data_IF_316013353554
#
_entry.id   IF_316013353554
#
_cell.length_a   1.000
_cell.length_b   1.000
_cell.length_c   1.000
_cell.angle_alpha   90.00
_cell.angle_beta   90.00
_cell.angle_gamma   90.00
#
_symmetry.space_group_name_H-M   'P 1'
#
loop_
_entity.id
_entity.type
_entity.pdbx_description
1 polymer ?
#
# COMPACT_ATOMS: atom_id res chain seq x y z
N UNK A 1 -23.77 37.54 -11.32
CA UNK A 1 -23.04 36.92 -12.53
C UNK A 1 -21.85 37.10 -12.54
N UNK A 2 -20.80 36.17 -11.90
CA UNK A 2 -19.44 36.26 -11.79
C UNK A 2 -18.86 34.93 -11.75
N UNK A 3 -18.61 34.08 -12.54
CA UNK A 3 -17.52 33.26 -13.12
C UNK A 3 -16.62 33.61 -13.75
N UNK A 4 -15.04 34.09 -13.25
CA UNK A 4 -14.11 33.39 -14.09
C UNK A 4 -13.28 32.43 -13.03
N UNK A 5 -13.23 31.19 -13.00
CA UNK A 5 -12.32 30.09 -12.36
C UNK A 5 -11.25 29.93 -13.62
N UNK A 6 -10.34 30.18 -12.61
CA UNK A 6 -9.33 29.90 -13.08
C UNK A 6 -8.25 29.80 -11.22
N UNK A 7 -7.40 28.31 -10.86
CA UNK A 7 -7.46 27.79 -11.42
C UNK A 7 -7.16 26.42 -11.30
N UNK A 8 -7.49 25.37 -12.06
CA UNK A 8 -7.32 24.21 -10.77
C UNK A 8 -5.77 22.71 -11.80
N UNK A 9 -5.02 23.27 -12.74
CA UNK A 9 -3.83 22.83 -12.98
C UNK A 9 -2.94 23.72 -12.27
N UNK A 10 -2.64 24.80 -11.98
CA UNK A 10 -1.36 25.13 -11.20
C UNK A 10 -0.65 24.85 -9.90
N UNK A 11 -2.38 24.97 -9.34
CA UNK A 11 -2.29 24.37 -7.63
C UNK A 11 -1.81 22.68 -7.65
N UNK A 12 -2.09 21.88 -8.53
CA UNK A 12 -2.13 20.65 -8.53
C UNK A 12 -0.23 20.43 -9.07
N UNK A 13 -0.17 21.63 -9.90
CA UNK A 13 1.24 21.06 -10.55
C UNK A 13 2.62 21.38 -9.53
N UNK A 14 2.41 22.97 -8.35
CA UNK A 14 3.09 22.71 -6.70
C UNK A 14 2.80 21.51 -5.68
N UNK A 15 1.39 21.18 -5.76
CA UNK A 15 1.05 20.27 -4.48
C UNK A 15 1.47 18.85 -5.19
N UNK A 16 1.63 18.53 -6.19
CA UNK A 16 2.22 17.02 -6.67
C UNK A 16 3.68 16.95 -6.28
N UNK A 17 4.32 17.88 -6.19
CA UNK A 17 5.95 18.12 -5.73
C UNK A 17 5.86 17.27 -4.02
N UNK A 18 4.58 18.06 -3.48
CA UNK A 18 4.65 17.58 -2.05
C UNK A 18 4.22 16.32 -2.01
N UNK A 19 3.34 15.44 -3.06
CA UNK A 19 3.04 13.89 -2.74
C UNK A 19 3.93 13.28 -3.30
N UNK A 20 4.80 12.63 -2.27
CA UNK A 20 5.83 11.82 -2.57
C UNK A 20 5.50 10.35 -2.40
N UNK A 21 4.24 10.14 -1.26
CA UNK A 21 4.23 8.85 -0.88
C UNK A 21 2.71 8.99 -0.22
N UNK A 22 2.24 7.93 0.20
CA UNK A 22 0.21 7.54 0.67
C UNK A 22 0.04 8.40 1.54
N UNK A 23 1.14 8.26 2.27
CA UNK A 23 0.96 8.87 4.28
C UNK A 23 0.74 10.66 3.12
N UNK A 24 1.64 11.22 2.62
CA UNK A 24 1.83 12.44 2.33
C UNK A 24 0.35 12.89 1.36
N UNK A 25 0.12 11.90 0.55
CA UNK A 25 -1.39 12.01 -0.48
C UNK A 25 -2.12 12.36 0.50
N UNK A 26 -2.93 10.74 1.93
CA UNK A 26 -3.91 10.89 2.53
C UNK A 26 -3.90 12.26 3.24
N UNK A 27 -2.55 13.10 4.15
CA UNK A 27 -2.74 13.90 4.51
C UNK A 27 -3.05 15.58 3.89
N UNK A 28 -3.21 15.40 2.86
CA UNK A 28 -3.03 16.35 1.35
C UNK A 28 -4.48 16.04 1.56
N UNK A 29 -5.21 15.44 1.15
CA UNK A 29 -6.69 15.08 0.86
C UNK A 29 -7.61 15.15 2.05
N UNK A 30 -6.78 15.09 3.37
CA UNK A 30 -7.48 15.41 4.80
C UNK A 30 -7.14 16.73 4.93
N UNK A 31 -6.27 17.79 4.40
CA UNK A 31 -5.82 18.97 5.31
C UNK A 31 -6.43 20.01 3.81
N UNK A 32 -6.75 19.60 2.64
CA UNK A 32 -6.94 20.66 1.64
C UNK A 32 -8.33 20.16 1.06
N UNK A 33 -9.50 21.37 1.52
CA UNK A 33 -10.84 21.78 0.73
C UNK A 33 -11.07 21.56 -0.67
N UNK A 34 -10.01 21.47 -1.58
CA UNK A 34 -10.08 21.59 -2.87
C UNK A 34 -9.99 19.94 -3.12
N UNK A 35 -8.76 19.60 -2.66
CA UNK A 35 -8.24 18.49 -3.33
C UNK A 35 -8.86 17.19 -2.38
N UNK A 36 -9.72 17.35 -1.12
CA UNK A 36 -10.82 16.49 -0.64
C UNK A 36 -11.75 16.40 -1.16
N UNK A 37 -12.21 17.59 -1.96
CA UNK A 37 -13.25 17.23 -2.94
C UNK A 37 -13.15 16.21 -4.26
N UNK A 38 -12.17 16.28 -4.43
CA UNK A 38 -11.93 15.33 -6.12
C UNK A 38 -11.87 13.67 -5.06
N UNK A 39 -11.57 13.61 -4.30
CA UNK A 39 -11.60 12.24 -3.69
C UNK A 39 -12.64 12.28 -2.74
N UNK A 40 -13.98 13.37 -2.81
CA UNK A 40 -15.42 12.72 -2.35
C UNK A 40 -15.99 11.97 -2.60
N UNK A 41 -16.53 11.05 -1.57
CA UNK A 41 -17.58 10.40 -1.98
C UNK A 41 -19.14 10.93 -2.96
N UNK A 42 -19.27 11.80 -2.07
CA UNK A 42 -20.86 12.58 -1.89
C UNK A 42 -21.88 11.78 -1.93
N UNK A 43 -23.01 12.13 -2.90
CA UNK A 43 -24.09 11.58 -3.12
C UNK A 43 -24.03 10.39 -3.89
N UNK A 44 -22.64 10.08 -4.78
CA UNK A 44 -23.04 9.14 -5.69
C UNK A 44 -21.24 8.11 -5.58
N UNK A 45 -21.51 8.04 -4.54
CA UNK A 45 -19.79 7.32 -5.01
C UNK A 45 -19.51 5.63 -5.17
N UNK A 46 -20.58 5.48 -6.29
CA UNK A 46 -20.35 4.84 -7.62
C UNK A 46 -20.25 5.17 -8.91
N UNK A 47 -19.81 6.79 -8.53
CA UNK A 47 -19.97 7.79 -9.63
C UNK A 47 -18.44 7.67 -10.33
N UNK A 48 -17.89 7.28 -11.36
CA UNK A 48 -16.33 7.86 -11.81
C UNK A 48 -15.81 8.56 -11.12
N UNK A 49 -14.57 8.55 -10.59
CA UNK A 49 -13.57 9.00 -10.17
C UNK A 49 -12.82 10.40 -10.68
N UNK A 50 -12.66 10.96 -10.15
CA UNK A 50 -12.02 12.52 -10.73
C UNK A 50 -10.84 12.10 -11.52
N UNK A 51 -11.01 12.67 -12.70
CA UNK A 51 -9.78 12.57 -13.50
C UNK A 51 -8.27 13.06 -12.75
N UNK A 52 -8.39 14.08 -12.32
CA UNK A 52 -7.31 14.77 -11.60
C UNK A 52 -6.75 13.69 -10.18
N UNK A 53 -7.95 13.39 -9.40
CA UNK A 53 -7.76 12.36 -8.18
C UNK A 53 -6.89 11.04 -8.56
N UNK A 54 -7.51 10.41 -9.91
CA UNK A 54 -6.46 9.42 -10.65
C UNK A 54 -5.33 9.67 -10.88
N UNK A 55 -4.91 10.69 -11.48
CA UNK A 55 -3.43 11.11 -12.06
C UNK A 55 -2.74 11.83 -10.61
N UNK A 56 -3.34 12.02 -9.22
CA UNK A 56 -2.72 12.07 -8.27
C UNK A 56 -1.88 10.43 -8.05
N UNK A 57 -3.03 9.68 -7.73
CA UNK A 57 -3.56 8.50 -7.41
C UNK A 57 -1.69 7.57 -8.42
N UNK A 58 -2.03 8.08 -9.72
CA UNK A 58 -0.86 7.64 -10.48
C UNK A 58 0.61 8.06 -10.11
N UNK A 59 0.32 9.27 -10.23
CA UNK A 59 1.81 10.05 -9.49
C UNK A 59 2.87 9.18 -8.93
N UNK A 60 2.01 8.47 -7.45
CA UNK A 60 2.39 8.20 -6.32
C UNK A 60 2.83 6.48 -6.52
N UNK A 61 1.78 5.82 -7.48
CA UNK A 61 2.42 4.79 -8.08
C UNK A 61 3.49 5.04 -8.71
N UNK A 62 3.78 5.57 -9.67
CA UNK A 62 5.13 6.05 -10.44
C UNK A 62 6.15 6.03 -9.33
N UNK A 63 6.16 6.86 -8.27
CA UNK A 63 7.45 7.38 -7.20
C UNK A 63 7.41 5.35 -6.89
N UNK A 64 6.99 4.54 -6.46
CA UNK A 64 6.75 3.59 -6.27
C UNK A 64 7.43 2.36 -7.02
N UNK A 65 7.03 2.62 -8.29
CA UNK A 65 7.28 1.91 -9.79
C UNK A 65 8.72 1.96 -9.72
N UNK A 66 9.32 3.38 -10.05
CA UNK A 66 10.60 3.67 -9.93
C UNK A 66 11.71 3.03 -8.98
N UNK A 67 10.83 2.73 -7.57
CA UNK A 67 11.78 1.94 -6.34
C UNK A 67 11.88 0.46 -6.94
N UNK A 68 11.22 0.12 -7.85
CA UNK A 68 11.54 -1.26 -8.33
C UNK A 68 11.12 -2.23 -7.61
N UNK A 69 9.80 -1.81 -6.52
CA UNK A 69 8.67 -2.59 -6.23
C UNK A 69 7.63 -2.77 -7.16
N UNK A 70 6.73 -4.02 -6.81
CA UNK A 70 6.21 -4.79 -7.39
C UNK A 70 4.47 -4.30 -7.00
N UNK A 71 4.81 -2.78 -6.41
CA UNK A 71 3.63 -2.32 -5.64
C UNK A 71 2.21 -2.60 -6.70
N UNK A 72 2.80 -1.55 -7.60
CA UNK A 72 1.22 -1.09 -8.64
C UNK A 72 0.64 -2.88 -8.82
N UNK A 73 1.52 -4.11 -8.95
CA UNK A 73 0.54 -5.00 -9.43
C UNK A 73 -0.36 -5.30 -7.99
N UNK A 74 -0.01 -5.50 -6.88
CA UNK A 74 -0.82 -5.28 -5.46
C UNK A 74 -2.03 -4.37 -5.28
N UNK A 75 -1.43 -3.32 -5.83
CA UNK A 75 -2.25 -2.05 -5.78
C UNK A 75 -3.84 -2.56 -6.84
N UNK A 76 -3.19 -2.80 -7.36
CA UNK A 76 -4.07 -3.71 -9.20
C UNK A 76 -5.32 -4.62 -8.58
N UNK A 77 -4.23 -5.93 -7.90
CA UNK A 77 -4.96 -6.50 -7.51
C UNK A 77 -6.22 -6.28 -6.62
N UNK A 78 -5.85 -5.41 -5.35
CA UNK A 78 -6.47 -4.69 -4.61
C UNK A 78 -7.86 -4.10 -5.22
N UNK A 79 -7.70 -3.33 -6.13
CA UNK A 79 -8.65 -2.21 -7.07
C UNK A 79 -9.67 -3.60 -7.79
N UNK A 80 -8.93 -4.38 -8.55
CA UNK A 80 -9.75 -5.36 -9.47
C UNK A 80 -11.22 -6.08 -8.43
N UNK A 81 -10.82 -6.72 -7.31
CA UNK A 81 -11.27 -7.04 -6.19
C UNK A 81 -12.53 -6.16 -5.80
N UNK A 82 -12.82 -4.88 -6.07
CA UNK A 82 -13.74 -3.51 -5.46
C UNK A 82 -13.93 -2.97 -6.72
N UNK A 83 -13.65 -3.50 -7.77
CA UNK A 83 -13.74 -2.59 -8.96
C UNK A 83 -14.80 -3.02 -10.17
N UNK A 84 -15.25 -4.46 -9.98
CA UNK A 84 -15.63 -4.92 -10.51
C UNK A 84 -14.93 -6.08 -11.60
N UNK A 85 -13.62 -6.17 -11.13
CA UNK A 85 -12.64 -7.22 -11.76
C UNK A 85 -11.81 -6.30 -13.15
N UNK A 86 -12.10 -4.60 -12.83
CA UNK A 86 -11.36 -3.81 -13.89
C UNK A 86 -10.09 -3.56 -12.98
N UNK A 87 -9.12 -3.44 -14.39
CA UNK A 87 -7.65 -3.08 -13.92
C UNK A 87 -7.53 -2.11 -13.80
N UNK A 88 -8.32 -1.23 -14.62
CA UNK A 88 -7.59 0.02 -15.17
C UNK A 88 -8.03 1.27 -14.34
N UNK A 89 -7.28 1.99 -13.17
CA UNK A 89 -7.69 3.28 -12.40
C UNK A 89 -8.51 4.26 -12.57
N UNK A 90 -8.66 4.03 -15.17
CA UNK A 90 -10.03 5.22 -15.36
C UNK A 90 -11.11 5.22 -15.31
N UNK A 91 -11.19 3.40 -14.51
CA UNK A 91 -12.88 3.21 -14.32
C UNK A 91 -12.63 2.93 -12.94
N UNK A 92 -12.17 3.65 -11.48
CA UNK A 92 -12.14 3.63 -10.43
C UNK A 92 -13.24 4.61 -10.23
N UNK A 93 -14.25 4.08 -9.19
CA UNK A 93 -15.15 4.72 -8.90
C UNK A 93 -15.20 5.71 -7.30
N UNK A 94 -15.37 7.03 -7.27
CA UNK A 94 -14.54 7.45 -6.17
C UNK A 94 -14.60 7.09 -5.01
N UNK A 95 -16.13 6.06 -4.60
CA UNK A 95 -15.45 5.28 -3.46
C UNK A 95 -14.36 4.07 -3.23
N UNK A 96 -14.31 3.60 -4.15
CA UNK A 96 -12.93 3.15 -4.59
C UNK A 96 -11.64 3.10 -4.52
N UNK A 97 -11.61 4.54 -5.29
CA UNK A 97 -10.08 5.35 -4.89
C UNK A 97 -9.91 5.81 -3.79
N UNK A 98 -11.18 6.44 -3.15
CA UNK A 98 -11.11 7.07 -1.70
C UNK A 98 -10.15 5.93 -0.85
N UNK A 99 -10.99 4.79 -0.97
CA UNK A 99 -10.66 3.13 -0.07
C UNK A 99 -9.25 3.01 -0.47
N UNK A 100 -8.90 3.29 -1.44
CA UNK A 100 -7.44 2.85 -2.20
C UNK A 100 -6.17 3.52 -1.32
N UNK A 101 -6.24 4.87 -1.50
CA UNK A 101 -5.26 5.74 -1.17
C UNK A 101 -5.16 5.57 0.67
N UNK A 102 -6.68 5.47 1.29
CA UNK A 102 -6.83 5.49 2.58
C UNK A 102 -5.65 3.81 3.59
N UNK A 103 -6.00 3.00 2.22
CA UNK A 103 -5.49 1.51 2.31
C UNK A 103 -4.26 1.29 2.15
N UNK A 104 -3.70 2.16 1.30
CA UNK A 104 -2.39 2.43 0.74
C UNK A 104 -1.28 3.29 2.40
N UNK A 105 -2.04 4.46 2.74
CA UNK A 105 -1.69 4.86 4.09
C UNK A 105 -1.45 4.02 5.02
N UNK A 106 -2.38 3.48 5.56
CA UNK A 106 -2.30 2.20 6.44
C UNK A 106 -1.57 1.34 6.36
N UNK A 107 -1.09 0.62 5.49
CA UNK A 107 -0.26 -0.40 4.82
C UNK A 107 0.95 0.18 5.22
N UNK A 108 1.31 1.91 4.84
CA UNK A 108 2.41 2.56 4.79
C UNK A 108 2.79 2.82 6.48
N UNK A 109 1.76 3.27 6.99
CA UNK A 109 2.19 3.51 8.39
C UNK A 109 2.60 2.01 9.53
N UNK A 110 1.98 0.93 8.65
CA UNK A 110 2.02 -0.25 9.54
C UNK A 110 3.32 -0.64 9.39
N UNK A 111 4.03 -0.57 8.26
CA UNK A 111 5.34 -0.98 7.47
C UNK A 111 6.13 -0.26 8.24
N UNK A 112 6.26 1.50 8.52
CA UNK A 112 6.79 2.25 8.96
C UNK A 112 6.95 1.91 10.87
N UNK A 113 5.55 1.20 11.60
CA UNK A 113 5.74 0.59 12.81
C UNK A 113 6.20 -0.74 12.86
N UNK A 114 6.19 -1.68 12.03
CA UNK A 114 6.44 -2.70 12.31
C UNK A 114 8.13 -2.55 11.97
N UNK A 115 8.48 -1.95 11.29
CA UNK A 115 10.30 -1.09 10.76
C UNK A 115 10.94 -1.00 12.27
N UNK A 116 10.26 0.64 12.98
CA UNK A 116 10.43 0.68 13.99
C UNK A 116 10.58 -0.15 15.06
N UNK A 117 9.59 -0.80 15.25
CA UNK A 117 9.53 -2.18 16.29
C UNK A 117 10.74 -2.91 16.13
N UNK A 118 10.72 -3.08 14.76
CA UNK A 118 11.77 -4.65 14.37
C UNK A 118 13.42 -3.72 15.18
N UNK A 119 13.75 -2.50 14.73
CA UNK A 119 14.21 -2.06 14.86
C UNK A 119 15.27 -1.79 16.54
N UNK A 120 14.20 -1.65 17.17
CA UNK A 120 14.31 -1.52 18.63
C UNK A 120 14.60 -2.78 19.18
N UNK A 121 13.97 -3.57 19.00
CA UNK A 121 13.62 -4.86 19.27
C UNK A 121 15.26 -5.80 19.00
N UNK A 122 15.72 -5.48 17.92
CA UNK A 122 17.35 -5.67 17.73
C UNK A 122 18.19 -4.87 18.19
N UNK A 123 18.22 -3.51 18.37
CA UNK A 123 18.82 -3.01 19.26
C UNK A 123 19.00 -3.41 20.99
N UNK A 124 17.56 -3.99 21.25
CA UNK A 124 17.85 -4.53 22.79
C UNK A 124 18.42 -6.12 22.92
N UNK A 125 18.35 -7.04 21.77
CA UNK A 125 18.29 -8.04 22.07
C UNK A 125 19.97 -8.54 21.54
N UNK A 126 20.97 -7.09 20.61
CA UNK A 126 21.87 -7.21 20.45
C UNK A 126 22.86 -7.51 21.32
N UNK A 127 22.88 -6.28 22.54
CA UNK A 127 24.04 -6.81 23.31
C UNK A 127 24.22 -8.19 24.08
N UNK A 128 22.86 -8.37 24.76
CA UNK A 128 22.43 -10.24 25.27
C UNK A 128 23.36 -11.17 24.19
N UNK A 129 22.51 -11.18 22.53
CA UNK A 129 23.26 -12.77 22.07
C UNK A 129 24.71 -12.10 21.09
N UNK A 130 25.04 -11.21 21.57
CA UNK A 130 27.11 -10.70 21.48
C UNK A 130 27.84 -11.13 22.42
N UNK A 131 27.15 -11.12 24.00
CA UNK A 131 27.79 -11.59 24.89
C UNK A 131 27.46 -13.20 25.50
N UNK A 132 26.55 -13.79 24.57
CA UNK A 132 26.35 -15.44 24.58
C UNK A 132 27.29 -15.80 23.36
N UNK A 133 27.87 -15.32 22.41
CA UNK A 133 28.29 -15.68 21.06
C UNK A 133 30.17 -15.29 21.60
N UNK A 134 30.39 -14.67 22.56
CA UNK A 134 31.89 -14.29 22.87
C UNK A 134 32.59 -15.45 22.79
N UNK A 135 32.08 -16.23 23.49
CA UNK A 135 32.94 -17.65 23.71
C UNK A 135 33.38 -18.56 22.81
N UNK A 136 32.89 -18.35 21.40
CA UNK A 136 32.65 -19.27 20.41
C UNK A 136 33.95 -18.76 19.84
N UNK A 137 35.18 -19.10 19.90
CA UNK A 137 36.98 -19.12 19.27
C UNK A 137 36.39 -19.30 17.53
N UNK A 138 35.01 -19.59 17.19
CA UNK A 138 35.08 -18.89 15.40
C UNK A 138 34.28 -17.88 14.71
N UNK A 139 33.73 -17.27 15.72
CA UNK A 139 32.64 -15.98 15.43
C UNK A 139 33.63 -15.05 15.72
N UNK A 140 34.33 -14.29 14.67
CA UNK A 140 34.64 -13.01 15.26
C UNK A 140 33.43 -12.07 15.65
N UNK A 141 33.24 -11.32 16.56
CA UNK A 141 31.65 -10.32 16.98
C UNK A 141 32.19 -9.29 16.01
N UNK A 142 31.78 -9.35 14.92
CA UNK A 142 31.24 -8.35 13.85
C UNK A 142 30.41 -7.39 14.58
N UNK A 143 31.73 -6.36 14.50
CA UNK A 143 31.21 -5.01 14.92
C UNK A 143 29.82 -5.16 14.82
N UNK A 144 28.72 -4.76 14.97
CA UNK A 144 27.52 -3.98 14.64
C UNK A 144 27.64 -2.75 14.72
N UNK A 145 28.07 -2.02 13.95
CA UNK A 145 28.08 -0.57 13.11
C UNK A 145 26.58 -0.47 13.75
N UNK A 146 26.05 0.76 14.48
CA UNK A 146 24.83 1.04 14.20
C UNK A 146 24.25 0.55 12.77
N UNK A 147 23.41 -0.10 12.64
CA UNK A 147 22.81 -1.25 11.37
C UNK A 147 22.17 0.49 10.84
N UNK A 148 22.43 1.26 10.20
CA UNK A 148 21.26 2.26 9.25
C UNK A 148 19.69 2.12 8.79
N UNK A 149 19.50 3.01 8.86
CA UNK A 149 18.24 2.96 8.49
C UNK A 149 17.99 1.54 7.48
N UNK A 150 16.63 0.70 7.48
CA UNK A 150 16.63 -0.50 7.16
C UNK A 150 16.60 -0.23 5.23
N UNK A 151 17.33 -1.16 4.61
CA UNK A 151 17.34 -1.11 3.43
C UNK A 151 15.74 -1.22 2.48
N UNK A 152 16.06 -0.46 1.57
CA UNK A 152 14.84 -0.61 0.76
C UNK A 152 14.11 -1.29 0.31
N UNK A 153 14.80 -2.84 0.35
CA UNK A 153 14.42 -4.04 0.02
C UNK A 153 13.77 -5.36 1.55
N UNK A 154 14.20 -4.74 2.81
CA UNK A 154 13.73 -5.02 3.92
C UNK A 154 12.23 -4.28 4.19
N UNK A 155 12.36 -2.56 3.88
CA UNK A 155 10.94 -2.37 3.83
C UNK A 155 9.69 -2.56 3.11
N UNK A 156 10.38 -2.93 1.66
CA UNK A 156 9.32 -3.76 0.49
C UNK A 156 9.11 -5.01 1.03
N UNK A 157 9.86 -6.20 1.67
CA UNK A 157 9.13 -7.35 1.93
C UNK A 157 7.97 -7.19 3.21
N UNK A 158 8.40 -5.94 3.94
CA UNK A 158 7.13 -5.57 5.00
C UNK A 158 6.02 -5.17 4.20
N UNK A 159 5.81 -3.71 3.24
CA UNK A 159 5.11 -3.45 2.40
C UNK A 159 4.35 -4.81 1.70
N UNK A 160 4.77 -5.46 1.09
CA UNK A 160 4.71 -6.67 0.41
C UNK A 160 3.74 -7.57 1.16
N UNK A 161 4.28 -8.16 2.72
CA UNK A 161 3.37 -9.05 3.56
C UNK A 161 2.32 -8.21 3.82
N UNK A 162 2.14 -6.93 4.40
CA UNK A 162 1.35 -6.11 4.48
C UNK A 162 0.00 -6.25 3.28
N UNK A 163 0.37 -6.05 2.20
CA UNK A 163 -0.64 -5.84 1.18
C UNK A 163 -1.18 -7.38 0.80
N UNK A 164 -0.39 -8.31 0.89
CA UNK A 164 -1.22 -10.17 1.03
C UNK A 164 -2.07 -9.78 2.02
N UNK A 165 -1.96 -9.38 3.71
CA UNK A 165 -2.57 -9.24 4.28
C UNK A 165 -4.17 -9.01 4.25
N UNK A 166 -3.78 -7.48 3.45
CA UNK A 166 -5.08 -6.63 3.27
C UNK A 166 -5.84 -7.48 2.42
N UNK A 167 -5.51 -8.15 1.37
CA UNK A 167 -5.60 -8.66 0.32
C UNK A 167 -6.77 -10.17 0.68
N UNK A 168 -5.54 -10.77 1.44
CA UNK A 168 -6.51 -12.06 1.92
C UNK A 168 -7.89 -11.45 3.04
N UNK A 169 -7.71 -10.52 4.09
CA UNK A 169 -8.91 -10.27 4.84
C UNK A 169 -9.67 -9.82 4.00
N UNK A 170 -9.58 -8.93 2.82
CA UNK A 170 -10.86 -8.45 2.05
C UNK A 170 -11.52 -9.77 1.34
N UNK A 171 -10.37 -10.39 1.19
CA UNK A 171 -11.48 -12.03 0.12
C UNK A 171 -11.48 -12.88 1.29
N UNK A 172 -11.41 -13.06 2.63
CA UNK A 172 -12.37 -13.68 3.70
C UNK A 172 -13.36 -12.96 4.22
N UNK A 173 -13.34 -11.92 3.97
CA UNK A 173 -14.82 -10.75 3.97
C UNK A 173 -15.88 -10.91 2.96
N UNK A 174 -15.25 -11.06 1.98
CA UNK A 174 -16.28 -11.32 0.68
C UNK A 174 -16.83 -13.09 1.15
N UNK A 175 -15.95 -13.47 1.21
CA UNK A 175 -16.45 -14.66 1.25
C UNK A 175 -17.49 -15.71 2.48
N UNK A 176 -17.15 -14.67 3.16
CA UNK A 176 -18.32 -14.82 4.24
C UNK A 176 -19.50 -14.08 3.68
N UNK A 177 -19.58 -12.93 3.03
CA UNK A 177 -20.95 -12.24 2.80
C UNK A 177 -21.48 -13.38 1.81
N UNK A 178 -20.93 -13.94 0.98
CA UNK A 178 -21.40 -14.60 0.04
C UNK A 178 -21.31 -16.15 0.36
N UNK A 179 -21.35 -16.02 1.33
CA UNK A 179 -21.91 -17.86 1.85
C UNK A 179 -20.85 -18.75 1.68
N UNK A 180 -19.63 -18.79 0.86
CA UNK A 180 -18.66 -19.80 0.68
C UNK A 180 -18.74 -20.37 1.02
N UNK A 181 -18.93 -22.03 0.72
CA UNK A 181 -18.56 -22.93 1.43
C UNK A 181 -16.52 -22.93 1.70
N UNK A 182 -16.46 -23.82 3.13
CA UNK A 182 -14.94 -24.12 3.20
C UNK A 182 -14.49 -25.11 1.97
N UNK A 183 -15.03 -25.98 0.84
CA UNK A 183 -14.92 -26.12 -0.01
C UNK A 183 -14.64 -25.72 -0.94
N UNK A 184 -14.84 -24.45 -1.22
CA UNK A 184 -15.09 -23.61 -2.01
C UNK A 184 -13.63 -22.64 -2.27
N UNK A 185 -12.81 -22.27 -0.98
CA UNK A 185 -11.89 -22.10 -0.52
C UNK A 185 -10.41 -23.13 -0.45
N UNK A 186 -10.81 -23.97 -1.08
CA UNK A 186 -9.70 -25.26 -1.34
C UNK A 186 -9.07 -24.53 -2.41
N UNK A 187 -7.75 -24.10 -2.64
CA UNK A 187 -6.89 -23.76 -3.82
C UNK A 187 -7.29 -24.95 -4.55
N UNK A 188 -8.00 -25.31 -5.78
CA UNK A 188 -7.78 -26.24 -6.82
C UNK A 188 -6.34 -26.59 -7.86
N UNK A 189 -5.47 -26.70 -6.88
CA UNK A 189 -4.13 -27.43 -7.39
C UNK A 189 -4.33 -28.87 -7.20
N UNK A 190 -4.85 -29.26 -8.14
CA UNK A 190 -5.04 -30.69 -8.47
C UNK A 190 -5.54 -31.45 -8.91
N UNK A 191 -5.18 -31.38 -10.34
CA UNK A 191 -5.79 -32.53 -11.75
C UNK A 191 -5.10 -32.10 -13.07
N UNK A 192 -3.81 -32.42 -13.14
CA UNK A 192 -3.31 -32.88 -14.33
C UNK A 192 -1.93 -33.74 -14.27
N UNK A 193 -2.54 -34.75 -13.94
CA UNK A 193 -1.81 -36.23 -13.64
C UNK A 193 -2.36 -37.57 -14.26
N UNK A 194 -3.09 -37.29 -15.32
CA UNK A 194 -3.55 -38.57 -16.68
C UNK A 194 -3.75 -38.38 -17.93
N UNK A 195 -1.76 -38.80 -18.25
CA UNK A 195 -2.10 -39.56 -19.86
C UNK A 195 -0.70 -40.35 -19.56
N UNK A 196 -1.05 -41.40 -19.61
CA UNK A 196 0.59 -42.71 -19.48
C UNK A 196 -0.37 -43.26 -20.47
#
# INVERSE_FOLDING_TARGET
>A
MGCVGTLPGDVLAEDTETCTDWISLERFILGGPEVNRLFMTGEHPNAPADLEAIYLVRHVLEIYSDKGYDFERRFLMWFSLHSNNSLSLSTATRAVLRAMVGVAANIQRLACICLITLHARLQAALPQYLHSIRGIPCVMPCQLRDVGPFSWIEEYRVYRALWHLQVFSDLLETGTRLHWSADDMVWSGQEDNRAA
#
